data_IF_801222567094
#
_entry.id   IF_801222567094
#
_cell.length_a   1.000
_cell.length_b   1.000
_cell.length_c   1.000
_cell.angle_alpha   90.00
_cell.angle_beta   90.00
_cell.angle_gamma   90.00
#
_symmetry.space_group_name_H-M   'P 1'
#
loop_
_entity.id
_entity.type
_entity.pdbx_description
1 polymer ?
#
# COMPACT_ATOMS: atom_id res chain seq x y z
N UNK A 1 -10.31 22.47 -12.19
CA UNK A 1 -9.49 22.24 -11.98
C UNK A 1 -8.14 22.62 -12.68
N UNK A 2 -7.39 22.67 -11.70
CA UNK A 2 -5.75 23.08 -11.83
C UNK A 2 -4.76 22.17 -12.36
N UNK A 3 -4.17 22.55 -13.13
CA UNK A 3 -2.76 21.65 -13.38
C UNK A 3 -2.08 20.94 -12.39
N UNK A 4 -2.30 21.88 -10.98
CA UNK A 4 -1.37 21.34 -10.10
C UNK A 4 -2.69 20.24 -9.22
N UNK A 5 -3.60 20.20 -9.36
CA UNK A 5 -4.62 19.19 -8.90
C UNK A 5 -5.06 18.02 -10.14
N UNK A 6 -4.79 18.48 -10.90
CA UNK A 6 -5.01 17.46 -11.94
C UNK A 6 -3.40 16.39 -11.74
N UNK A 7 -2.14 16.83 -11.62
CA UNK A 7 -0.79 16.45 -11.51
C UNK A 7 -1.28 15.53 -9.90
N UNK A 8 -1.74 16.13 -8.88
CA UNK A 8 -1.84 14.94 -7.61
C UNK A 8 -2.56 14.13 -8.19
N UNK A 9 -4.05 14.21 -8.72
CA UNK A 9 -4.82 13.20 -9.02
C UNK A 9 -4.65 11.84 -9.28
N UNK A 10 -3.61 11.87 -10.35
CA UNK A 10 -2.67 11.02 -11.44
C UNK A 10 -1.18 10.54 -10.70
N UNK A 11 -0.94 11.36 -10.13
CA UNK A 11 0.50 10.85 -9.37
C UNK A 11 -0.61 10.23 -8.00
N UNK A 12 -1.52 10.60 -7.32
CA UNK A 12 -2.18 9.86 -6.44
C UNK A 12 -2.80 8.22 -6.80
N UNK A 13 -3.30 8.41 -8.24
CA UNK A 13 -3.91 6.96 -8.34
C UNK A 13 -2.43 6.30 -8.98
N UNK A 14 -1.11 6.53 -9.54
CA UNK A 14 -0.33 5.86 -9.75
C UNK A 14 0.45 4.97 -8.75
N UNK A 15 0.73 5.88 -7.74
CA UNK A 15 1.19 5.16 -6.63
C UNK A 15 0.35 4.53 -5.98
N UNK A 16 -0.63 4.73 -5.93
CA UNK A 16 -1.48 3.62 -5.21
C UNK A 16 -2.24 2.53 -5.88
N UNK A 17 -1.94 2.44 -7.13
CA UNK A 17 -1.81 1.44 -7.93
C UNK A 17 -0.46 0.31 -8.03
N UNK A 18 0.64 1.05 -7.96
CA UNK A 18 1.92 0.52 -8.30
C UNK A 18 1.70 -0.35 -6.44
N UNK A 19 1.66 0.76 -5.62
CA UNK A 19 2.15 0.29 -4.32
C UNK A 19 1.02 -1.21 -3.90
N UNK A 20 -0.14 -0.71 -4.22
CA UNK A 20 -1.17 -1.83 -3.77
C UNK A 20 -0.98 -3.65 -5.03
N UNK A 21 -0.56 -3.20 -6.10
CA UNK A 21 -0.23 -3.66 -7.16
C UNK A 21 1.57 -4.78 -6.71
N UNK A 22 2.52 -4.22 -6.37
CA UNK A 22 3.80 -4.42 -5.87
C UNK A 22 3.48 -5.76 -4.49
N UNK A 23 2.41 -5.06 -3.47
CA UNK A 23 2.47 -5.90 -2.41
C UNK A 23 1.73 -7.31 -2.61
N UNK A 24 0.28 -7.28 -3.80
CA UNK A 24 -0.41 -8.20 -4.39
C UNK A 24 0.70 -9.09 -4.81
N UNK A 25 1.60 -8.73 -5.66
CA UNK A 25 2.20 -9.59 -6.35
C UNK A 25 3.14 -10.66 -5.86
N UNK A 26 4.03 -9.72 -4.69
CA UNK A 26 4.95 -10.24 -3.67
C UNK A 26 3.96 -11.26 -2.70
N UNK A 27 2.93 -11.05 -2.52
CA UNK A 27 2.25 -12.30 -2.05
C UNK A 27 1.38 -13.12 -2.80
N UNK A 28 1.00 -12.91 -4.02
CA UNK A 28 0.79 -13.76 -4.48
C UNK A 28 1.49 -14.70 -5.96
N UNK A 29 2.41 -14.16 -6.26
CA UNK A 29 3.69 -14.59 -6.84
C UNK A 29 4.87 -15.18 -5.93
N UNK A 30 5.66 -14.01 -5.63
CA UNK A 30 6.97 -13.79 -5.12
C UNK A 30 7.12 -14.98 -4.27
N UNK A 31 6.48 -14.96 -2.93
CA UNK A 31 6.34 -15.83 -1.91
C UNK A 31 6.25 -17.26 -2.11
N UNK A 32 5.21 -17.65 -2.87
CA UNK A 32 5.20 -19.00 -2.95
C UNK A 32 6.03 -19.69 -4.14
N UNK A 33 6.88 -19.07 -4.49
CA UNK A 33 7.77 -19.73 -5.62
C UNK A 33 9.22 -19.73 -4.91
N UNK A 34 9.50 -18.69 -3.66
CA UNK A 34 10.43 -18.56 -2.62
C UNK A 34 10.37 -19.98 -1.20
N UNK A 35 9.11 -20.03 -1.01
CA UNK A 35 8.62 -21.21 0.00
C UNK A 35 8.83 -22.66 -0.99
N UNK A 36 8.36 -22.84 -2.14
CA UNK A 36 8.69 -23.47 -3.12
C UNK A 36 10.31 -24.08 -3.18
N UNK A 37 10.91 -23.21 -3.37
CA UNK A 37 12.52 -23.27 -3.70
C UNK A 37 12.77 -22.83 -4.97
N UNK A 38 11.88 -22.14 -5.67
CA UNK A 38 12.15 -21.79 -7.20
C UNK A 38 12.67 -20.48 -7.55
N UNK A 39 13.24 -19.77 -5.83
CA UNK A 39 13.93 -18.67 -5.89
C UNK A 39 15.05 -18.93 -5.03
N UNK A 40 16.04 -18.56 -5.49
CA UNK A 40 17.29 -18.15 -4.65
C UNK A 40 17.34 -17.17 -3.40
N UNK A 41 18.46 -16.96 -2.40
CA UNK A 41 18.51 -15.46 -1.39
C UNK A 41 18.94 -14.78 -2.37
N UNK A 42 19.89 -14.43 -3.22
CA UNK A 42 20.00 -13.41 -3.88
C UNK A 42 18.96 -12.43 -4.27
N UNK A 43 18.10 -13.27 -5.75
CA UNK A 43 16.98 -12.75 -6.20
C UNK A 43 15.91 -12.23 -5.22
N UNK A 44 16.07 -12.86 -4.24
CA UNK A 44 14.58 -12.79 -2.86
C UNK A 44 14.89 -11.45 -2.60
N UNK A 45 16.13 -11.26 -2.17
CA UNK A 45 16.72 -10.14 -1.27
C UNK A 45 15.84 -8.83 -1.78
N UNK A 46 17.21 -8.95 -3.47
CA UNK A 46 16.66 -8.03 -4.31
C UNK A 46 15.48 -7.45 -4.59
N UNK A 47 14.26 -7.97 -4.66
CA UNK A 47 12.68 -7.57 -4.39
C UNK A 47 12.74 -7.53 -3.14
N UNK A 48 12.96 -7.85 -2.09
CA UNK A 48 12.52 -7.15 -0.87
C UNK A 48 13.08 -6.10 -0.74
N UNK A 49 14.06 -5.89 -1.41
CA UNK A 49 15.13 -4.62 -0.97
C UNK A 49 14.27 -3.35 -2.08
N UNK A 50 13.53 -3.36 -3.39
CA UNK A 50 12.96 -3.33 -4.05
C UNK A 50 11.73 -2.81 -3.67
N UNK A 51 10.81 -3.79 -3.07
CA UNK A 51 9.80 -3.66 -2.26
C UNK A 51 9.42 -2.75 -1.40
N UNK A 52 10.41 -2.87 -0.27
CA UNK A 52 10.84 -1.88 0.95
C UNK A 52 10.82 -0.19 0.06
N UNK A 53 11.55 0.15 -1.02
CA UNK A 53 11.72 1.17 -1.79
C UNK A 53 10.00 1.43 -2.31
N UNK A 54 9.76 0.74 -3.01
CA UNK A 54 8.91 1.27 -3.73
C UNK A 54 7.94 1.59 -2.33
N UNK A 55 6.98 0.93 -1.47
CA UNK A 55 6.28 1.01 -0.39
C UNK A 55 6.28 2.50 -0.06
N UNK A 56 8.03 2.83 0.90
CA UNK A 56 8.23 3.80 1.32
C UNK A 56 7.91 5.34 0.06
N UNK A 57 8.40 5.21 -0.65
CA UNK A 57 8.42 6.13 -1.85
C UNK A 57 6.85 6.29 -1.95
N UNK A 58 6.32 5.34 -2.07
CA UNK A 58 4.25 5.52 -2.09
C UNK A 58 3.84 5.80 -0.99
N UNK A 59 4.00 5.56 0.36
CA UNK A 59 3.53 6.28 1.32
C UNK A 59 4.15 7.46 1.27
N UNK A 60 4.93 7.91 0.69
CA UNK A 60 5.43 9.55 0.64
C UNK A 60 4.66 10.46 -0.08
N UNK A 61 4.73 9.80 -1.83
CA UNK A 61 3.98 10.82 -2.55
C UNK A 61 2.61 10.38 -2.22
N UNK A 62 2.02 9.37 -1.56
CA UNK A 62 0.39 9.61 -1.12
C UNK A 62 0.28 10.15 -0.02
N UNK A 63 1.15 10.33 1.06
CA UNK A 63 1.00 11.35 2.23
C UNK A 63 0.70 12.81 1.08
N UNK A 64 2.00 13.00 0.49
CA UNK A 64 1.94 14.80 -0.12
C UNK A 64 0.24 14.64 -1.21
N UNK A 65 0.20 14.22 -2.21
CA UNK A 65 -0.96 14.45 -3.02
C UNK A 65 -2.36 14.10 -2.37
N UNK A 66 -2.31 12.80 -1.35
CA UNK A 66 -3.49 13.00 -0.11
C UNK A 66 -3.78 14.02 0.37
N UNK A 67 -2.45 14.75 0.98
CA UNK A 67 -2.79 15.58 2.32
C UNK A 67 -3.40 16.90 1.69
N UNK A 68 -2.72 17.04 0.32
CA UNK A 68 -3.11 17.91 -0.50
C UNK A 68 -4.63 18.09 -0.69
N UNK A 69 -4.80 16.96 -1.96
CA UNK A 69 -6.78 16.86 -1.81
C UNK A 69 -7.10 17.12 -1.26
N UNK A 70 -7.06 16.21 0.37
CA UNK A 70 -7.83 16.31 1.50
C UNK A 70 -8.02 18.14 1.84
N UNK A 71 -6.82 18.82 2.36
CA UNK A 71 -6.81 20.20 2.57
C UNK A 71 -7.60 21.20 1.65
N UNK A 72 -8.10 20.70 0.47
CA UNK A 72 -9.02 21.39 -0.39
C UNK A 72 -10.54 20.81 -0.09
N UNK A 73 -10.34 19.89 0.24
CA UNK A 73 -12.23 19.41 0.24
C UNK A 73 -12.66 19.45 1.36
N UNK A 74 -11.74 19.10 2.95
CA UNK A 74 -12.25 19.20 4.32
C UNK A 74 -11.63 20.26 4.98
N UNK A 75 -12.39 20.99 5.86
CA UNK A 75 -12.37 21.69 7.20
C UNK A 75 -12.02 20.34 8.09
N UNK A 76 -11.74 20.48 9.17
CA UNK A 76 -11.53 19.42 10.59
C UNK A 76 -12.70 19.05 10.57
N UNK A 77 -13.74 19.77 11.00
CA UNK A 77 -15.18 19.37 11.09
C UNK A 77 -15.38 18.61 10.25
N UNK A 78 -15.93 19.04 8.79
CA UNK A 78 -16.09 18.01 7.67
C UNK A 78 -15.31 16.36 7.83
N UNK A 79 -14.24 16.73 7.89
CA UNK A 79 -12.87 15.57 7.64
C UNK A 79 -13.32 14.48 9.10
N UNK A 80 -14.23 14.96 9.93
CA UNK A 80 -14.08 13.90 11.69
C UNK A 80 -15.40 13.69 11.94
N UNK A 81 -16.84 14.71 10.53
CA UNK A 81 -18.32 14.73 10.59
C UNK A 81 -18.82 14.05 9.90
N UNK A 82 -18.24 14.07 8.69
CA UNK A 82 -18.64 13.39 7.37
C UNK A 82 -18.18 12.08 6.80
N UNK A 83 -19.49 11.33 6.26
CA UNK A 83 -19.00 10.01 5.90
C UNK A 83 -17.73 10.24 4.85
N UNK A 84 -17.83 11.13 4.29
CA UNK A 84 -16.59 10.99 2.90
C UNK A 84 -15.02 11.28 4.07
N UNK A 85 -15.05 12.11 4.65
CA UNK A 85 -14.44 12.67 5.74
C UNK A 85 -13.73 11.36 6.18
N UNK A 86 -14.80 10.41 6.82
CA UNK A 86 -14.25 9.33 7.68
C UNK A 86 -13.78 8.58 6.75
N UNK A 87 -13.90 8.60 4.81
CA UNK A 87 -13.13 7.20 4.30
C UNK A 87 -12.17 7.85 3.98
N UNK A 88 -11.60 8.55 4.61
CA UNK A 88 -10.53 9.40 4.00
C UNK A 88 -9.44 9.47 5.47
N UNK A 89 -9.73 9.41 6.69
CA UNK A 89 -9.23 8.95 8.07
C UNK A 89 -8.89 7.08 7.79
N UNK A 90 -10.32 6.54 7.74
CA UNK A 90 -9.76 4.89 7.31
C UNK A 90 -8.62 4.91 6.37
N UNK A 91 -8.90 5.17 4.72
CA UNK A 91 -7.73 5.12 3.97
C UNK A 91 -6.32 5.62 4.76
N UNK A 92 -6.00 6.55 5.31
CA UNK A 92 -4.95 7.10 6.25
C UNK A 92 -4.37 6.03 7.32
N UNK A 93 -5.43 5.33 8.12
CA UNK A 93 -5.19 4.33 8.94
C UNK A 93 -4.53 3.15 8.16
N UNK A 94 -5.42 2.42 7.27
CA UNK A 94 -5.11 1.63 6.61
C UNK A 94 -3.71 1.54 5.38
N UNK A 95 -3.53 2.74 5.00
CA UNK A 95 -1.81 3.02 4.50
C UNK A 95 -0.70 2.99 5.56
N UNK A 96 -0.62 3.42 6.91
CA UNK A 96 0.28 3.26 8.04
C UNK A 96 0.39 1.48 8.14
N UNK A 97 -1.02 0.76 8.27
CA UNK A 97 -1.19 -1.03 8.62
C UNK A 97 -0.45 -1.25 7.34
N UNK A 98 -0.87 -0.85 5.89
CA UNK A 98 0.25 -1.18 5.18
C UNK A 98 1.24 -1.22 4.72
N UNK A 99 1.82 -0.06 5.31
CA UNK A 99 3.53 0.64 5.54
C UNK A 99 4.00 -0.15 6.47
N UNK A 100 3.59 -0.81 7.95
CA UNK A 100 4.07 -1.08 8.63
C UNK A 100 4.31 -2.82 8.48
N UNK A 101 3.15 -3.47 7.69
CA UNK A 101 3.06 -5.36 7.71
C UNK A 101 4.05 -4.96 6.24
N UNK A 102 4.36 -4.19 5.28
CA UNK A 102 5.54 -4.23 4.52
C UNK A 102 6.82 -4.29 4.92
N UNK A 103 6.96 -3.37 5.80
CA UNK A 103 8.21 -2.67 6.37
C UNK A 103 8.78 -4.23 7.50
N UNK A 104 7.86 -4.50 7.90
CA UNK A 104 8.01 -5.95 8.70
C UNK A 104 8.32 -6.74 7.53
N UNK A 105 7.47 -7.20 6.74
CA UNK A 105 7.50 -8.20 6.09
C UNK A 105 8.72 -8.50 5.30
N UNK A 106 9.09 -7.53 4.85
CA UNK A 106 10.50 -7.10 3.93
C UNK A 106 11.67 -7.38 4.47
N UNK A 107 11.72 -7.16 5.99
CA UNK A 107 12.70 -7.19 6.96
C UNK A 107 13.08 -8.66 6.79
N UNK A 108 11.79 -9.23 7.56
CA UNK A 108 12.12 -10.55 7.58
C UNK A 108 13.02 -11.66 5.93
N UNK A 109 12.10 -10.96 4.89
CA UNK A 109 12.60 -11.57 4.42
C UNK A 109 14.38 -11.36 4.08
N UNK A 110 14.89 -9.76 4.05
CA UNK A 110 16.32 -9.55 4.20
C UNK A 110 16.95 -10.22 5.21
N UNK A 111 17.19 -10.22 6.04
CA UNK A 111 17.60 -11.09 7.57
C UNK A 111 17.60 -12.24 7.13
N UNK A 112 16.77 -12.94 6.24
CA UNK A 112 16.63 -14.63 5.86
C UNK A 112 17.48 -14.28 4.94
N UNK A 113 17.78 -13.82 3.84
CA UNK A 113 18.79 -13.99 2.77
C UNK A 113 20.01 -13.33 3.07
N UNK A 114 20.71 -12.65 4.23
CA UNK A 114 21.81 -12.08 4.37
C UNK A 114 22.39 -13.53 5.40
N UNK A 115 21.56 -14.28 5.54
CA UNK A 115 21.90 -15.84 6.12
C UNK A 115 21.74 -16.81 5.35
N UNK A 116 21.25 -16.30 3.76
CA UNK A 116 21.77 -17.36 2.76
C UNK A 116 20.07 -18.64 3.27
N UNK A 117 19.10 -17.85 3.74
CA UNK A 117 17.92 -18.84 4.27
C UNK A 117 16.93 -18.46 3.09
N UNK A 118 16.24 -19.25 2.82
CA UNK A 118 15.02 -18.90 1.81
C UNK A 118 13.48 -19.23 2.16
N UNK A 119 13.13 -20.29 2.48
CA UNK A 119 11.87 -21.26 2.96
C UNK A 119 11.72 -20.56 4.02
N UNK A 120 12.48 -20.47 5.33
CA UNK A 120 11.98 -19.95 6.66
C UNK A 120 11.46 -18.51 6.65
N UNK A 121 12.75 -17.75 6.04
CA UNK A 121 11.73 -16.34 5.87
C UNK A 121 10.29 -15.99 5.31
N UNK A 122 10.50 -16.81 3.86
CA UNK A 122 9.03 -16.65 2.89
C UNK A 122 7.94 -17.36 4.12
N UNK A 123 8.57 -18.34 4.70
CA UNK A 123 6.98 -18.62 5.55
C UNK A 123 6.63 -17.78 6.67
N UNK A 124 7.42 -17.05 7.46
CA UNK A 124 7.74 -15.94 8.46
C UNK A 124 6.73 -15.16 8.18
N UNK A 125 7.46 -14.86 7.11
CA UNK A 125 6.51 -13.24 6.03
C UNK A 125 5.74 -13.33 5.60
N UNK A 126 5.10 -14.15 5.27
CA UNK A 126 4.06 -15.13 4.54
C UNK A 126 2.66 -14.40 5.25
N UNK A 127 2.53 -14.33 6.54
CA UNK A 127 0.89 -14.32 7.43
C UNK A 127 1.20 -12.23 7.05
N UNK A 128 2.43 -11.99 7.14
CA UNK A 128 2.32 -10.40 7.25
C UNK A 128 2.34 -9.66 5.48
N UNK A 129 2.23 -10.45 4.53
CA UNK A 129 2.28 -9.84 3.36
C UNK A 129 0.92 -10.53 3.30
N UNK A 130 0.57 -11.44 4.04
CA UNK A 130 -1.45 -11.57 3.17
C UNK A 130 -1.97 -10.58 3.57
N UNK A 131 -1.62 -10.37 5.12
CA UNK A 131 -2.37 -8.84 5.38
C UNK A 131 -2.59 -7.97 5.33
N UNK A 132 -0.95 -8.03 3.99
CA UNK A 132 -0.71 -6.56 3.50
C UNK A 132 -1.63 -6.79 2.25
N UNK A 133 -1.65 -7.49 1.41
CA UNK A 133 -2.47 -7.95 0.32
C UNK A 133 -3.74 -7.78 0.79
N UNK A 134 -4.35 -8.42 1.51
CA UNK A 134 -5.42 -8.10 1.90
C UNK A 134 -6.08 -6.12 2.40
N UNK A 135 -5.14 -5.65 2.98
CA UNK A 135 -5.19 -4.48 3.39
C UNK A 135 -4.84 -3.73 2.15
N UNK A 136 -4.07 -3.79 1.19
CA UNK A 136 -4.00 -3.08 -0.31
C UNK A 136 -5.53 -3.16 -1.01
N UNK A 137 -6.00 -4.52 -1.07
CA UNK A 137 -7.54 -4.56 -1.55
C UNK A 137 -8.50 -3.83 -0.42
N UNK A 138 -8.42 -3.57 0.42
CA UNK A 138 -9.44 -2.88 1.52
C UNK A 138 -9.06 -1.20 0.64
N UNK A 139 -7.85 -0.69 0.59
CA UNK A 139 -7.63 0.39 0.11
C UNK A 139 -8.04 0.76 -1.00
N UNK A 140 -7.84 -0.25 -1.76
CA UNK A 140 -8.42 0.24 -3.24
C UNK A 140 -10.11 0.18 -3.59
N UNK A 141 -10.61 -0.60 -2.83
CA UNK A 141 -11.76 -0.86 -2.44
C UNK A 141 -12.66 0.79 -1.49
N UNK A 142 -11.75 1.42 -0.46
CA UNK A 142 -12.10 2.65 -0.13
C UNK A 142 -11.69 3.79 -0.73
N UNK A 143 -10.93 3.78 -1.58
CA UNK A 143 -10.32 4.66 -2.58
C UNK A 143 -11.37 4.65 -3.69
N UNK A 144 -12.24 3.64 -3.89
CA UNK A 144 -13.50 3.00 -5.28
C UNK A 144 -14.89 3.69 -4.57
N UNK A 145 -15.02 3.79 -2.96
CA UNK A 145 -16.19 3.77 -2.40
C UNK A 145 -15.94 5.68 -2.01
N UNK A 146 -14.89 6.02 -1.86
CA UNK A 146 -14.54 7.90 -1.56
C UNK A 146 -15.24 8.50 -3.02
N UNK A 147 -14.91 7.32 -4.59
CA UNK A 147 -14.44 8.24 -5.39
C UNK A 147 -16.21 8.34 -5.68
N UNK A 148 -16.69 6.93 -5.43
CA UNK A 148 -18.41 7.14 -6.05
C UNK A 148 -19.11 8.16 -5.38
N UNK A 149 -18.64 8.70 -3.47
CA UNK A 149 -19.54 9.22 -2.84
C UNK A 149 -19.60 10.39 -3.72
N UNK A 150 -17.76 11.24 -3.92
CA UNK A 150 -18.02 12.42 -4.46
C UNK A 150 -18.22 12.46 -5.90
N UNK A 151 -18.90 11.04 -6.87
CA UNK A 151 -19.64 11.55 -7.84
C UNK A 151 -21.41 11.60 -7.20
N UNK A 152 -21.94 11.66 -6.62
CA UNK A 152 -22.90 10.63 -5.86
C UNK A 152 -23.52 9.59 -6.99
N UNK A 153 -22.69 8.99 -6.93
CA UNK A 153 -23.72 7.37 -7.00
C UNK A 153 -23.74 6.75 -5.72
N UNK A 154 -23.27 6.82 -4.43
CA UNK A 154 -23.68 5.89 -3.18
C UNK A 154 -23.40 7.79 -1.95
N UNK A 155 -24.39 7.41 -1.19
CA UNK A 155 -24.15 8.20 0.18
C UNK A 155 -23.64 7.67 1.06
N UNK A 156 -22.28 8.16 1.67
CA UNK A 156 -21.91 7.29 2.82
C UNK A 156 -21.89 8.61 4.15
#
# INVERSE_FOLDING_TARGET
>A
MTLVDAGAYAIHLLFAGLWAGSVLFAWYAVLPLAREGDLNAAPLGSVAGKLKRVSRTSALFLLLTGGHMAAQRYTVESLTGSGGGHLVLTMLVLWFVLAGLVEVGTGKLADGTDRQKVREPAREAGRLFQAGALVAVLLLLNAGVLVANGLGLVAV
#
